data_IF_085639612580
#
_entry.id   IF_085639612580
#
_cell.length_a   1.000
_cell.length_b   1.000
_cell.length_c   1.000
_cell.angle_alpha   90.00
_cell.angle_beta   90.00
_cell.angle_gamma   90.00
#
_symmetry.space_group_name_H-M   'P 1'
#
loop_
_entity.id
_entity.type
_entity.pdbx_description
1 polymer ?
#
# COMPACT_ATOMS: atom_id res chain seq x y z
N UNK A 1 -21.55 14.19 -42.43
CA UNK A 1 -20.17 12.98 -42.17
C UNK A 1 -18.93 13.51 -42.51
N UNK A 2 -18.14 13.42 -41.22
CA UNK A 2 -17.06 13.84 -40.60
C UNK A 2 -15.80 13.77 -41.88
N UNK A 3 -15.63 14.66 -42.69
CA UNK A 3 -14.31 14.68 -43.16
C UNK A 3 -12.77 15.20 -42.85
N UNK A 4 -12.82 14.94 -41.28
CA UNK A 4 -11.48 14.66 -40.49
C UNK A 4 -11.15 13.66 -40.71
N UNK A 5 -11.74 12.54 -40.53
CA UNK A 5 -10.99 11.00 -40.65
C UNK A 5 -10.37 10.43 -41.25
N UNK A 6 -10.43 10.91 -43.07
CA UNK A 6 -9.95 10.52 -44.05
C UNK A 6 -8.83 11.74 -44.25
N UNK A 7 -8.34 12.85 -43.69
CA UNK A 7 -7.29 13.36 -43.68
C UNK A 7 -6.55 13.03 -43.12
N UNK A 8 -7.08 12.80 -41.67
CA UNK A 8 -5.54 11.68 -40.65
C UNK A 8 -5.44 10.47 -41.72
N UNK A 9 -6.63 9.62 -41.87
CA UNK A 9 -5.80 8.41 -42.74
C UNK A 9 -4.76 8.34 -43.80
N UNK A 10 -4.79 9.61 -44.22
CA UNK A 10 -4.28 10.12 -45.71
C UNK A 10 -3.18 10.43 -45.58
N UNK A 11 -3.04 11.26 -43.78
CA UNK A 11 -1.75 11.20 -43.31
C UNK A 11 -0.73 10.23 -42.91
N UNK A 12 -1.47 9.21 -42.60
CA UNK A 12 -0.93 7.96 -42.04
C UNK A 12 -0.20 7.60 -42.80
N UNK A 13 -1.12 7.21 -43.93
CA UNK A 13 -0.49 6.51 -45.23
C UNK A 13 0.77 6.62 -46.06
N UNK A 14 0.57 8.16 -46.11
CA UNK A 14 2.06 8.89 -46.02
C UNK A 14 3.59 8.88 -45.44
N UNK A 15 3.19 8.10 -43.97
CA UNK A 15 4.35 7.23 -43.48
C UNK A 15 4.32 6.01 -43.36
N UNK A 16 4.84 5.74 -44.36
CA UNK A 16 5.13 4.16 -45.12
C UNK A 16 5.89 3.95 -44.12
N UNK A 17 6.09 2.76 -43.76
CA UNK A 17 6.06 1.52 -42.11
C UNK A 17 7.43 2.09 -41.73
N UNK A 18 8.54 1.88 -42.60
CA UNK A 18 9.82 2.44 -42.45
C UNK A 18 10.29 3.85 -41.43
N UNK A 19 9.43 4.84 -41.28
CA UNK A 19 9.92 5.95 -40.69
C UNK A 19 8.66 5.92 -39.74
N UNK A 20 7.55 5.35 -39.48
CA UNK A 20 6.94 4.72 -38.94
C UNK A 20 7.60 4.16 -37.34
N UNK A 21 8.81 2.85 -37.78
CA UNK A 21 9.29 1.92 -37.06
C UNK A 21 10.22 3.11 -36.34
N UNK A 22 10.85 3.91 -37.08
CA UNK A 22 12.11 4.74 -36.74
C UNK A 22 11.54 5.50 -35.43
N UNK A 23 10.18 6.49 -35.03
CA UNK A 23 9.60 7.36 -34.49
C UNK A 23 9.02 6.18 -33.52
N UNK A 24 8.59 5.04 -33.77
CA UNK A 24 8.26 4.13 -32.43
C UNK A 24 9.35 4.32 -32.03
N UNK A 25 10.76 3.74 -32.13
CA UNK A 25 11.87 3.59 -31.88
C UNK A 25 12.60 4.50 -30.96
N UNK A 26 12.82 5.60 -31.37
CA UNK A 26 12.63 6.91 -31.00
C UNK A 26 12.11 7.56 -30.05
N UNK A 27 10.41 7.58 -30.12
CA UNK A 27 9.78 7.60 -28.80
C UNK A 27 10.42 6.23 -27.62
N UNK A 28 10.10 5.00 -27.81
CA UNK A 28 10.73 4.04 -27.02
C UNK A 28 11.89 4.44 -26.20
N UNK A 29 13.14 5.15 -26.78
CA UNK A 29 14.15 5.11 -26.11
C UNK A 29 14.14 6.63 -25.19
N UNK A 30 13.09 7.60 -25.65
CA UNK A 30 13.03 8.18 -24.67
C UNK A 30 12.29 8.13 -23.69
N UNK A 31 11.25 7.00 -23.86
CA UNK A 31 10.09 6.82 -22.19
C UNK A 31 11.05 5.94 -21.38
N UNK A 32 11.97 5.28 -22.16
CA UNK A 32 12.82 4.47 -21.22
C UNK A 32 13.26 5.26 -20.33
N UNK A 33 14.26 6.32 -20.83
CA UNK A 33 15.29 7.01 -19.91
C UNK A 33 14.73 7.85 -19.20
N UNK A 34 13.32 8.42 -19.63
CA UNK A 34 12.79 9.14 -18.35
C UNK A 34 11.54 8.37 -17.53
N UNK A 35 11.58 6.92 -17.40
CA UNK A 35 11.11 5.83 -16.72
C UNK A 35 12.28 5.50 -15.90
N UNK A 36 13.54 5.58 -15.96
CA UNK A 36 14.79 5.50 -15.37
C UNK A 36 15.09 6.36 -14.79
N UNK A 37 15.01 7.67 -15.15
CA UNK A 37 15.03 8.94 -14.18
C UNK A 37 14.24 9.16 -13.04
N UNK A 38 12.73 8.68 -13.29
CA UNK A 38 11.88 8.45 -12.40
C UNK A 38 12.06 7.42 -10.93
N UNK A 39 12.34 6.26 -11.14
CA UNK A 39 12.72 5.64 -10.47
C UNK A 39 13.83 5.68 -9.41
N UNK A 40 14.65 6.71 -10.05
CA UNK A 40 15.50 6.97 -8.98
C UNK A 40 15.55 8.50 -7.85
N UNK A 41 14.22 8.99 -7.68
CA UNK A 41 13.91 10.06 -6.66
C UNK A 41 13.37 8.86 -5.57
N UNK A 42 14.07 9.25 -4.25
CA UNK A 42 13.69 8.36 -3.09
C UNK A 42 12.85 9.35 -2.22
N UNK A 43 11.65 9.02 -2.53
CA UNK A 43 10.24 10.04 -1.88
C UNK A 43 10.72 9.53 -0.38
N UNK A 44 11.25 10.72 0.15
CA UNK A 44 11.67 11.01 1.34
C UNK A 44 10.21 11.15 2.37
N UNK A 45 10.01 10.31 3.36
CA UNK A 45 8.25 10.80 3.81
C UNK A 45 9.63 10.20 5.47
N UNK A 46 10.32 11.17 5.92
CA UNK A 46 10.65 10.57 7.43
C UNK A 46 10.03 10.88 8.31
N UNK A 47 9.73 10.06 9.13
CA UNK A 47 9.37 9.96 10.59
C UNK A 47 9.98 8.68 11.13
N UNK A 48 11.10 8.77 11.16
CA UNK A 48 11.64 8.70 12.45
C UNK A 48 10.91 7.58 13.68
N UNK A 49 11.92 6.55 14.31
CA UNK A 49 11.12 6.02 15.45
C UNK A 49 11.28 4.38 15.62
N UNK A 50 12.60 3.93 16.03
CA UNK A 50 12.87 2.61 16.53
C UNK A 50 13.02 1.20 15.67
N UNK A 51 13.86 0.93 15.69
CA UNK A 51 14.85 -0.02 15.44
C UNK A 51 14.48 -1.31 15.50
N UNK A 52 13.49 -2.26 15.16
CA UNK A 52 14.79 -3.79 15.37
C UNK A 52 15.17 -4.60 13.83
N UNK A 53 16.23 -4.49 13.21
CA UNK A 53 16.40 -4.89 12.01
C UNK A 53 17.15 -6.64 11.82
N UNK A 54 16.22 -7.13 11.56
CA UNK A 54 16.32 -8.60 10.81
C UNK A 54 16.72 -8.58 10.15
N UNK A 55 18.20 -8.32 9.24
CA UNK A 55 18.22 -8.37 7.92
C UNK A 55 18.13 -10.31 7.40
N UNK A 56 17.19 -10.40 6.26
CA UNK A 56 17.45 -11.54 5.66
C UNK A 56 17.96 -11.37 4.24
N UNK A 57 19.07 -11.52 3.28
CA UNK A 57 19.43 -11.01 2.37
C UNK A 57 18.58 -12.01 1.40
N UNK A 58 18.00 -11.42 0.46
CA UNK A 58 17.82 -11.95 -0.98
C UNK A 58 16.98 -10.77 -1.30
N UNK A 59 16.98 -10.06 -2.84
CA UNK A 59 16.35 -9.60 -3.14
C UNK A 59 15.55 -8.52 -2.75
N UNK A 60 16.31 -7.34 -3.26
CA UNK A 60 15.26 -5.74 -2.69
C UNK A 60 14.12 -5.70 -3.82
N UNK A 61 13.15 -5.85 -3.62
CA UNK A 61 11.55 -5.43 -3.57
C UNK A 61 11.63 -4.76 -2.57
N UNK A 62 11.28 -3.17 -2.47
CA UNK A 62 10.50 -2.57 -1.53
C UNK A 62 9.54 -3.16 -0.67
N UNK A 63 10.28 -4.05 0.52
CA UNK A 63 9.05 -4.79 1.46
C UNK A 63 8.26 -3.80 2.35
N UNK A 64 7.16 -3.71 1.93
CA UNK A 64 6.35 -2.89 2.92
C UNK A 64 6.40 -3.04 3.89
N UNK A 65 6.87 -2.54 4.82
CA UNK A 65 7.14 -2.87 6.51
C UNK A 65 5.65 -3.56 6.68
N UNK A 66 5.79 -4.83 6.24
CA UNK A 66 4.92 -5.99 7.30
C UNK A 66 5.04 -5.96 8.73
N UNK A 67 4.11 -5.41 9.66
CA UNK A 67 4.67 -5.63 11.06
C UNK A 67 3.37 -6.66 11.77
N UNK A 68 4.07 -7.69 12.83
CA UNK A 68 3.21 -8.48 13.24
C UNK A 68 3.40 -8.19 14.82
N UNK A 69 2.26 -8.33 15.33
CA UNK A 69 1.78 -8.28 16.56
C UNK A 69 0.91 -8.88 17.38
N UNK A 70 1.12 -9.51 18.58
CA UNK A 70 0.53 -10.75 19.35
C UNK A 70 -0.67 -9.71 20.50
N UNK A 71 -1.84 -10.31 20.55
CA UNK A 71 -2.89 -9.97 21.79
C UNK A 71 -3.92 -10.09 21.37
N UNK A 72 -4.71 -9.98 22.19
CA UNK A 72 -6.62 -9.91 21.79
C UNK A 72 -7.04 -9.04 21.73
N UNK A 73 -8.33 -9.29 20.59
CA UNK A 73 -8.63 -8.33 19.86
C UNK A 73 -10.10 -8.27 20.76
N UNK A 74 -10.22 -6.60 21.16
CA UNK A 74 -11.25 -6.27 21.57
C UNK A 74 -12.23 -5.26 20.92
N UNK A 75 -13.17 -5.49 20.82
CA UNK A 75 -14.13 -4.08 20.62
C UNK A 75 -13.71 -2.56 21.12
N UNK A 76 -14.10 -2.02 20.48
CA UNK A 76 -13.31 -0.61 20.77
C UNK A 76 -15.03 0.47 20.46
N UNK A 77 -15.40 1.47 20.76
CA UNK A 77 -16.69 2.27 20.65
C UNK A 77 -16.02 3.26 19.54
N UNK A 78 -16.86 3.20 18.27
CA UNK A 78 -16.53 4.13 16.90
C UNK A 78 -16.48 5.23 17.00
N UNK A 79 -16.98 6.03 18.38
CA UNK A 79 -17.41 7.00 18.63
C UNK A 79 -16.35 7.71 19.07
N UNK A 80 -15.51 6.86 19.30
CA UNK A 80 -13.90 7.73 20.01
C UNK A 80 -13.09 7.95 18.42
N UNK A 81 -13.09 7.65 17.31
CA UNK A 81 -12.62 7.44 16.07
C UNK A 81 -13.81 7.82 14.83
N UNK A 82 -14.70 8.77 15.30
CA UNK A 82 -15.91 8.62 13.86
C UNK A 82 -15.14 9.11 12.62
N UNK A 83 -14.03 9.64 12.44
CA UNK A 83 -13.68 9.75 10.73
C UNK A 83 -12.94 8.34 10.15
N UNK A 84 -12.66 7.27 11.13
CA UNK A 84 -11.81 6.17 10.77
C UNK A 84 -12.66 5.36 10.62
N UNK A 85 -13.78 5.33 11.06
CA UNK A 85 -14.73 4.00 11.73
C UNK A 85 -13.61 2.54 12.44
N UNK A 86 -13.22 2.82 13.03
CA UNK A 86 -12.51 2.11 13.50
C UNK A 86 -13.15 1.55 14.89
N UNK A 87 -13.17 0.45 14.74
CA UNK A 87 -13.72 -0.48 16.20
C UNK A 87 -13.46 -1.31 17.06
N UNK A 88 -12.10 -1.59 16.76
CA UNK A 88 -11.28 -2.79 17.15
C UNK A 88 -9.66 -1.97 18.15
N UNK A 89 -9.25 -3.23 18.94
CA UNK A 89 -8.21 -2.76 19.22
C UNK A 89 -7.43 -3.93 20.10
N UNK A 90 -5.84 -3.96 19.84
CA UNK A 90 -5.61 -4.99 20.55
C UNK A 90 -4.97 -4.98 21.51
N UNK A 91 -4.90 -5.62 22.44
CA UNK A 91 -4.80 -5.83 24.05
C UNK A 91 -3.29 -6.40 24.10
N UNK A 92 -2.57 -6.03 25.11
CA UNK A 92 -1.31 -7.12 25.30
C UNK A 92 -1.38 -8.07 26.25
N UNK A 93 -0.81 -8.95 27.31
CA UNK A 93 -1.20 -10.18 27.98
C UNK A 93 -1.04 -9.13 29.11
N UNK A 94 -0.96 -7.78 29.48
CA UNK A 94 -0.86 -7.14 30.68
C UNK A 94 -2.81 -6.51 30.75
N UNK A 95 -3.48 -6.89 29.92
CA UNK A 95 -4.70 -6.22 29.46
C UNK A 95 -4.53 -4.78 28.81
N UNK A 96 -3.62 -3.99 27.98
CA UNK A 96 -3.11 -2.61 27.98
C UNK A 96 -3.74 -2.40 26.33
N UNK A 97 -3.77 -1.58 26.16
CA UNK A 97 -4.31 -1.07 24.77
C UNK A 97 -2.78 -1.16 24.29
N UNK A 98 -2.51 -1.66 23.16
CA UNK A 98 -1.90 -1.73 22.08
C UNK A 98 -1.55 -0.62 20.94
N UNK A 99 -2.87 -0.96 20.61
CA UNK A 99 -2.58 -0.49 19.24
C UNK A 99 -4.36 -0.28 18.40
N UNK A 100 -4.62 0.31 17.76
CA UNK A 100 -6.22 0.47 17.22
C UNK A 100 -5.83 -0.63 15.44
N UNK A 101 -7.26 -1.28 14.93
CA UNK A 101 -6.75 -2.43 14.58
C UNK A 101 -8.14 -1.76 13.36
N UNK A 102 -7.69 -1.81 12.16
CA UNK A 102 -8.85 -1.52 11.15
C UNK A 102 -8.38 -2.72 9.82
N UNK A 103 -9.51 -3.15 9.50
CA UNK A 103 -9.70 -3.89 8.32
C UNK A 103 -10.65 -3.78 7.12
N UNK A 104 -9.97 -4.50 5.89
CA UNK A 104 -11.53 -4.26 4.87
C UNK A 104 -12.46 -4.96 4.79
N UNK A 105 -12.25 -5.95 5.22
CA UNK A 105 -13.10 -7.22 5.17
C UNK A 105 -13.37 -7.64 7.19
N UNK A 106 -14.98 -8.31 7.55
CA UNK A 106 -14.77 -8.41 8.52
C UNK A 106 -14.29 -9.48 9.63
N UNK A 107 -13.35 -9.70 9.07
CA UNK A 107 -12.18 -10.52 10.08
C UNK A 107 -12.00 -10.37 11.22
N UNK A 108 -12.21 -9.08 11.52
CA UNK A 108 -12.07 -8.29 13.15
C UNK A 108 -13.09 -8.97 14.09
N UNK A 109 -14.12 -8.82 13.35
CA UNK A 109 -15.29 -9.46 14.25
C UNK A 109 -15.46 -11.13 14.47
N UNK A 110 -15.14 -11.72 13.43
CA UNK A 110 -14.79 -13.17 13.57
C UNK A 110 -14.24 -13.65 14.46
N UNK A 111 -12.78 -12.97 15.42
CA UNK A 111 -11.97 -12.99 16.27
C UNK A 111 -11.75 -12.21 16.98
N UNK A 112 -13.05 -11.51 17.35
CA UNK A 112 -13.36 -10.58 18.81
C UNK A 112 -13.12 -11.54 19.83
N UNK A 113 -12.49 -10.88 21.43
CA UNK A 113 -11.84 -12.22 22.25
C UNK A 113 -11.28 -12.71 21.78
N UNK A 114 -10.68 -13.43 20.61
CA UNK A 114 -9.42 -14.22 20.48
C UNK A 114 -8.25 -13.69 20.77
N UNK A 115 -7.50 -14.41 21.36
CA UNK A 115 -6.10 -14.00 21.35
C UNK A 115 -5.08 -14.65 20.18
N UNK A 116 -4.82 -13.64 19.26
CA UNK A 116 -4.30 -13.84 18.20
C UNK A 116 -3.08 -12.94 17.35
N UNK A 117 -2.34 -13.44 16.66
CA UNK A 117 -1.54 -12.77 15.82
C UNK A 117 -1.59 -12.02 14.85
N UNK A 118 -1.41 -10.97 14.95
CA UNK A 118 -1.96 -10.25 13.36
C UNK A 118 -1.22 -9.94 12.58
N UNK A 119 -0.92 -9.72 11.21
CA UNK A 119 -0.15 -9.37 10.34
C UNK A 119 -0.31 -7.85 9.98
N UNK A 120 0.14 -7.04 9.26
CA UNK A 120 -0.45 -5.75 9.07
C UNK A 120 0.67 -4.88 8.43
N UNK A 121 -0.40 -3.45 7.80
CA UNK A 121 0.84 -2.35 7.34
C UNK A 121 0.60 -1.31 9.14
N UNK A 122 1.37 -0.42 9.09
CA UNK A 122 1.54 0.55 10.17
C UNK A 122 0.88 1.78 9.08
N UNK A 123 -0.63 2.54 9.75
CA UNK A 123 -1.11 3.50 8.70
C UNK A 123 -0.94 4.51 10.48
N UNK A 124 -1.80 5.61 9.68
CA UNK A 124 -2.50 6.75 10.80
C UNK A 124 -3.79 6.78 11.02
N UNK A 125 -4.24 7.01 11.75
CA UNK A 125 -5.91 7.61 12.13
C UNK A 125 -5.79 9.13 11.32
N UNK A 126 -6.77 9.35 10.59
CA UNK A 126 -7.48 10.43 9.64
C UNK A 126 -6.82 11.89 10.49
N UNK A 127 -6.58 11.84 11.66
CA UNK A 127 -6.26 13.24 12.43
C UNK A 127 -4.58 12.88 12.41
N UNK A 128 -4.15 11.97 12.31
CA UNK A 128 -2.39 11.34 12.07
C UNK A 128 -2.15 11.47 13.83
N UNK A 129 -3.04 10.90 14.69
CA UNK A 129 -2.56 11.14 16.39
C UNK A 129 -2.45 9.75 16.88
N UNK A 130 -2.93 8.79 15.96
CA UNK A 130 -2.75 7.87 16.81
C UNK A 130 -2.04 6.84 15.24
N UNK A 131 -1.50 5.53 16.05
CA UNK A 131 -0.89 4.52 15.47
C UNK A 131 -2.20 3.58 14.87
N UNK A 132 -2.61 2.66 13.55
CA UNK A 132 -3.53 1.92 13.18
C UNK A 132 -3.11 0.86 12.65
N UNK A 133 -3.16 -0.48 12.95
CA UNK A 133 -2.74 -2.00 12.02
C UNK A 133 -4.01 -1.94 11.17
N UNK A 134 -3.59 -1.83 10.15
CA UNK A 134 -4.08 -2.11 8.86
C UNK A 134 -4.10 -3.68 8.56
N UNK A 135 -4.68 -4.66 9.39
CA UNK A 135 -4.64 -5.99 9.29
C UNK A 135 -4.93 -6.31 7.87
N UNK A 136 -3.88 -7.40 7.49
CA UNK A 136 -3.81 -8.07 6.60
C UNK A 136 -4.17 -9.97 6.43
N UNK A 137 -3.85 -9.95 7.70
CA UNK A 137 -3.68 -11.49 7.80
C UNK A 137 -3.74 -11.56 8.89
N UNK A 138 -4.53 -12.84 9.69
CA UNK A 138 -4.58 -13.27 11.15
C UNK A 138 -4.23 -15.18 11.13
N UNK A 139 -3.06 -14.65 12.41
CA UNK A 139 -2.27 -15.98 12.56
C UNK A 139 -3.00 -16.83 13.50
N UNK A 140 -3.90 -17.75 13.84
CA UNK A 140 -4.07 -18.41 14.91
C UNK A 140 -3.21 -19.45 15.70
N UNK A 141 -2.66 -19.14 16.66
CA UNK A 141 -2.00 -20.28 18.19
C UNK A 141 -2.44 -21.76 17.37
N UNK A 142 -1.15 -23.11 17.21
CA UNK A 142 -1.38 -24.44 17.04
C UNK A 142 -1.94 -24.48 18.67
#
# INVERSE_FOLDING_TARGET
MLPYASRLYNYFEKFQGKRLIALLVAFFIIFLSLGVAIGQIPILFDNRGGETIIVTEGNQKPVEKVVEMSGKVVYSDPSLHPNDNISYKLLDSSGKAVILLSATDDKLKVIEGATVKLQGKLSKTADGKEDVLLVDKVIFGK
#
